data_IF_365281630888
#
_entry.id   IF_365281630888
#
_cell.length_a   1.000
_cell.length_b   1.000
_cell.length_c   1.000
_cell.angle_alpha   90.00
_cell.angle_beta   90.00
_cell.angle_gamma   90.00
#
_symmetry.space_group_name_H-M   'P 1'
#
loop_
_entity.id
_entity.type
_entity.pdbx_description
1 polymer ?
#
# COMPACT_ATOMS: atom_id res chain seq x y z
N UNK A 1 -12.25 18.82 -17.74
CA UNK A 1 -12.82 18.64 -16.98
C UNK A 1 -14.55 17.25 -17.72
N UNK A 2 -14.34 15.81 -17.31
CA UNK A 2 -15.79 15.81 -18.20
C UNK A 2 -16.83 15.50 -16.69
N UNK A 3 -17.88 16.05 -16.26
CA UNK A 3 -18.14 15.41 -15.22
C UNK A 3 -19.84 15.04 -15.89
N UNK A 4 -19.60 14.34 -17.10
CA UNK A 4 -20.54 13.70 -18.17
C UNK A 4 -20.37 12.39 -17.30
N UNK A 5 -22.04 11.69 -17.25
CA UNK A 5 -22.20 11.03 -16.95
C UNK A 5 -22.49 9.66 -17.88
N UNK A 6 -21.49 8.63 -17.89
CA UNK A 6 -21.13 7.63 -18.73
C UNK A 6 -21.62 6.42 -18.48
N UNK A 7 -22.39 6.06 -17.20
CA UNK A 7 -23.55 5.03 -17.01
C UNK A 7 -24.07 4.95 -15.79
N UNK A 8 -25.18 4.16 -14.78
CA UNK A 8 -25.97 4.62 -14.03
C UNK A 8 -26.23 3.03 -13.44
N UNK A 9 -25.80 2.99 -12.79
CA UNK A 9 -26.22 1.28 -11.84
C UNK A 9 -27.90 0.94 -11.56
N UNK A 10 -28.15 0.20 -12.18
CA UNK A 10 -29.75 -0.15 -12.05
C UNK A 10 -30.01 0.06 -10.37
N UNK A 11 -30.43 0.20 -10.33
CA UNK A 11 -31.92 0.42 -9.26
C UNK A 11 -31.25 1.59 -8.25
N UNK A 12 -30.24 2.33 -8.93
CA UNK A 12 -29.55 3.47 -7.70
C UNK A 12 -30.50 4.36 -7.63
N UNK A 13 -30.42 5.35 -6.60
CA UNK A 13 -30.80 6.29 -6.48
C UNK A 13 -31.03 7.40 -7.57
N UNK A 14 -30.10 7.47 -8.59
CA UNK A 14 -29.91 8.62 -9.84
C UNK A 14 -30.91 7.76 -11.15
N UNK A 15 -30.88 6.16 -11.01
CA UNK A 15 -31.66 5.75 -11.60
C UNK A 15 -33.14 5.84 -11.85
N UNK A 16 -34.23 5.42 -10.61
CA UNK A 16 -34.73 5.83 -9.78
C UNK A 16 -35.26 7.59 -9.96
N UNK A 17 -34.24 8.48 -9.96
CA UNK A 17 -35.17 9.48 -10.09
C UNK A 17 -34.94 10.38 -11.83
N UNK A 18 -34.68 9.52 -12.76
CA UNK A 18 -34.86 9.32 -13.65
C UNK A 18 -33.71 10.29 -14.44
N UNK A 19 -32.54 10.23 -13.99
CA UNK A 19 -31.42 10.78 -14.43
C UNK A 19 -30.56 9.82 -15.88
N UNK A 20 -30.27 10.91 -16.87
CA UNK A 20 -29.77 10.02 -18.16
C UNK A 20 -28.60 9.86 -18.43
N UNK A 21 -27.71 8.88 -18.79
CA UNK A 21 -26.87 9.09 -19.50
C UNK A 21 -26.29 9.95 -20.69
N UNK A 22 -25.12 10.41 -20.50
CA UNK A 22 -25.09 12.07 -21.52
C UNK A 22 -25.53 13.06 -21.21
N UNK A 23 -25.86 12.96 -19.92
CA UNK A 23 -26.14 14.51 -19.08
C UNK A 23 -24.87 14.97 -18.51
N UNK A 24 -24.53 16.15 -18.25
CA UNK A 24 -23.61 16.51 -17.31
C UNK A 24 -23.63 17.04 -15.61
N UNK A 25 -23.24 16.55 -14.63
CA UNK A 25 -23.41 17.03 -13.67
C UNK A 25 -22.82 18.29 -13.61
N UNK A 26 -23.49 19.09 -13.16
CA UNK A 26 -23.05 20.61 -12.73
C UNK A 26 -22.71 20.44 -11.13
N UNK A 27 -24.18 20.34 -10.30
CA UNK A 27 -23.47 20.23 -8.65
C UNK A 27 -24.89 19.77 -8.19
N UNK A 28 -24.47 19.36 -6.73
CA UNK A 28 -25.12 18.63 -5.76
C UNK A 28 -25.63 19.78 -4.66
N UNK A 29 -26.55 19.94 -4.21
CA UNK A 29 -27.34 20.45 -2.98
C UNK A 29 -26.53 21.68 -3.17
N UNK A 30 -26.78 22.77 -4.96
CA UNK A 30 -26.11 23.90 -4.64
C UNK A 30 -24.81 23.94 -4.89
N UNK A 31 -23.56 22.96 -4.69
CA UNK A 31 -22.32 23.17 -4.72
C UNK A 31 -21.53 22.66 -6.01
N UNK A 32 -21.29 23.01 -6.63
CA UNK A 32 -20.77 22.84 -8.11
C UNK A 32 -19.93 21.89 -7.83
N UNK A 33 -19.61 20.95 -8.66
CA UNK A 33 -18.91 18.98 -8.61
C UNK A 33 -17.76 19.41 -9.62
N UNK A 34 -16.59 19.62 -8.95
CA UNK A 34 -15.26 19.57 -9.63
C UNK A 34 -14.46 18.19 -10.16
N UNK A 35 -14.88 17.29 -9.17
CA UNK A 35 -14.47 15.45 -9.25
C UNK A 35 -14.78 14.90 -8.11
N UNK A 36 -14.17 13.49 -8.31
CA UNK A 36 -15.08 12.79 -6.99
C UNK A 36 -15.07 13.13 -5.64
N UNK A 37 -14.10 13.80 -4.88
CA UNK A 37 -14.08 14.39 -3.83
C UNK A 37 -15.76 15.21 -3.18
N UNK A 38 -15.81 16.00 -4.04
CA UNK A 38 -17.84 16.84 -4.25
C UNK A 38 -18.22 15.69 -4.29
N UNK A 39 -18.60 15.00 -5.28
CA UNK A 39 -19.54 13.94 -5.61
C UNK A 39 -19.49 13.00 -4.82
N UNK A 40 -18.86 12.95 -3.93
CA UNK A 40 -18.88 12.15 -2.59
C UNK A 40 -19.05 12.84 -1.34
N UNK A 41 -18.49 13.77 -1.58
CA UNK A 41 -19.19 14.64 -0.24
C UNK A 41 -20.07 15.11 -0.01
N UNK A 42 -20.93 16.04 -1.24
CA UNK A 42 -21.76 16.84 -1.45
C UNK A 42 -22.95 15.51 -1.51
N UNK A 43 -22.90 14.56 -2.19
CA UNK A 43 -23.85 12.96 -2.27
C UNK A 43 -24.17 12.30 -1.25
N UNK A 44 -23.03 12.69 0.19
CA UNK A 44 -23.85 11.57 1.47
C UNK A 44 -25.05 12.14 1.74
N UNK A 45 -25.51 12.83 1.51
CA UNK A 45 -27.07 13.10 2.39
C UNK A 45 -27.96 12.28 1.88
N UNK A 46 -28.96 12.01 2.35
CA UNK A 46 -30.21 11.16 2.58
C UNK A 46 -31.18 11.51 1.11
N UNK A 47 -30.84 13.21 1.12
CA UNK A 47 -31.23 13.97 -0.05
C UNK A 47 -30.39 14.58 -0.83
N UNK A 48 -30.59 14.60 -2.09
CA UNK A 48 -29.36 14.94 -2.68
C UNK A 48 -30.41 15.78 -4.10
N UNK A 49 -30.05 17.04 -4.46
CA UNK A 49 -30.68 18.12 -5.31
C UNK A 49 -29.34 18.40 -6.33
N UNK A 50 -29.40 17.37 -7.62
CA UNK A 50 -28.88 17.44 -8.01
C UNK A 50 -29.08 18.50 -9.96
N UNK A 51 -28.17 19.03 -10.33
CA UNK A 51 -28.61 20.11 -11.44
C UNK A 51 -27.88 19.82 -12.65
N UNK A 52 -28.39 18.68 -13.57
CA UNK A 52 -27.95 18.24 -14.79
C UNK A 52 -28.04 19.20 -16.06
N UNK A 53 -27.29 19.03 -16.79
CA UNK A 53 -26.84 19.85 -17.81
C UNK A 53 -27.21 18.76 -19.04
N UNK A 54 -28.49 18.86 -19.99
CA UNK A 54 -28.81 17.76 -21.23
C UNK A 54 -27.83 18.29 -22.17
N UNK A 55 -27.56 16.39 -22.84
CA UNK A 55 -26.98 16.58 -24.17
C UNK A 55 -27.41 17.95 -25.29
N UNK A 56 -28.74 18.47 -25.13
CA UNK A 56 -29.34 19.67 -25.51
C UNK A 56 -29.13 21.14 -25.11
N UNK A 57 -28.20 20.95 -23.91
CA UNK A 57 -27.63 22.15 -23.32
C UNK A 57 -28.44 22.70 -22.37
N UNK A 58 -29.82 21.93 -22.10
CA UNK A 58 -30.60 23.01 -20.97
C UNK A 58 -30.39 21.94 -20.06
N UNK A 59 -30.64 23.10 -18.64
CA UNK A 59 -30.37 22.83 -17.76
C UNK A 59 -31.67 22.32 -16.89
N UNK A 60 -31.43 21.24 -16.07
CA UNK A 60 -33.17 20.79 -15.29
C UNK A 60 -31.96 20.16 -13.97
N UNK A 61 -33.41 20.40 -12.95
CA UNK A 61 -33.26 19.57 -11.84
C UNK A 61 -33.77 18.36 -11.50
N UNK A 62 -32.74 17.75 -10.79
CA UNK A 62 -33.35 16.11 -10.12
C UNK A 62 -32.97 15.71 -8.81
N UNK A 63 -34.25 15.41 -7.79
CA UNK A 63 -34.03 14.73 -6.61
C UNK A 63 -34.20 13.73 -6.42
N UNK A 64 -32.72 13.11 -5.85
CA UNK A 64 -32.65 11.56 -5.20
C UNK A 64 -32.55 11.55 -4.06
N UNK A 65 -33.82 10.44 -3.55
CA UNK A 65 -33.42 10.03 -1.80
C UNK A 65 -32.49 8.58 -1.97
N UNK A 66 -32.32 8.01 -1.13
CA UNK A 66 -31.22 7.40 -0.41
C UNK A 66 -30.76 7.13 1.11
N UNK A 67 -30.64 6.17 0.94
CA UNK A 67 -29.97 6.32 2.44
C UNK A 67 -28.82 7.00 2.86
N UNK A 68 -28.53 7.59 3.72
CA UNK A 68 -27.12 8.49 4.36
C UNK A 68 -26.06 7.18 3.70
N UNK A 69 -24.86 7.78 3.29
CA UNK A 69 -23.63 7.85 2.43
C UNK A 69 -23.93 6.48 1.36
N UNK A 70 -24.99 6.11 0.82
CA UNK A 70 -25.60 5.43 0.07
C UNK A 70 -25.24 6.40 -1.43
N UNK A 71 -24.22 5.82 -2.48
CA UNK A 71 -23.80 5.98 -3.41
C UNK A 71 -24.91 7.05 -4.51
N UNK A 72 -24.66 7.50 -5.59
CA UNK A 72 -25.76 8.19 -6.26
C UNK A 72 -26.00 7.24 -7.75
N UNK A 73 -24.83 6.25 -7.48
CA UNK A 73 -25.04 5.29 -8.82
C UNK A 73 -25.02 6.23 -10.02
N UNK A 74 -24.20 7.06 -10.08
CA UNK A 74 -23.66 8.08 -11.39
C UNK A 74 -21.90 7.72 -11.41
N UNK A 75 -22.01 6.83 -12.95
CA UNK A 75 -20.43 6.83 -13.67
C UNK A 75 -19.77 7.58 -14.46
N UNK A 76 -18.75 8.01 -14.41
CA UNK A 76 -18.49 9.20 -14.97
C UNK A 76 -17.02 8.20 -16.08
N UNK A 77 -16.25 8.58 -17.02
CA UNK A 77 -15.29 8.01 -18.20
C UNK A 77 -14.02 7.89 -17.04
N UNK A 78 -13.69 8.40 -16.07
CA UNK A 78 -12.42 7.82 -14.60
C UNK A 78 -13.01 7.53 -13.84
N UNK A 79 -13.03 7.09 -12.77
CA UNK A 79 -12.92 7.11 -11.50
C UNK A 79 -12.61 8.31 -10.56
N UNK A 80 -11.65 9.45 -11.23
CA UNK A 80 -11.59 10.58 -10.52
C UNK A 80 -12.48 11.34 -10.65
N UNK A 81 -13.19 11.50 -11.97
CA UNK A 81 -13.90 12.22 -13.04
C UNK A 81 -13.24 13.24 -13.94
N UNK A 82 -11.82 13.14 -13.91
CA UNK A 82 -10.65 13.75 -14.61
C UNK A 82 -9.67 12.64 -14.81
N UNK A 83 -8.72 13.42 -15.39
CA UNK A 83 -7.40 12.45 -15.82
C UNK A 83 -6.50 12.48 -14.02
N UNK A 84 -5.75 11.60 -13.64
CA UNK A 84 -4.96 11.49 -12.69
C UNK A 84 -3.94 11.74 -12.65
N UNK A 85 -3.55 13.19 -11.85
CA UNK A 85 -2.08 13.56 -11.50
C UNK A 85 -0.80 12.84 -11.50
N UNK A 86 0.33 12.80 -12.07
CA UNK A 86 1.04 12.49 -11.94
C UNK A 86 1.99 12.71 -11.00
N UNK A 87 3.29 12.17 -10.32
CA UNK A 87 4.00 13.00 -9.56
C UNK A 87 5.33 13.60 -10.32
N UNK A 88 5.70 14.65 -9.93
CA UNK A 88 6.54 15.97 -10.40
C UNK A 88 7.60 15.61 -9.69
N UNK A 89 8.41 14.99 -8.90
CA UNK A 89 9.31 14.88 -8.21
C UNK A 89 10.59 13.57 -8.79
N UNK A 90 11.63 13.81 -8.25
CA UNK A 90 12.85 13.14 -8.69
C UNK A 90 13.77 12.26 -7.31
N UNK A 91 12.76 12.22 -6.65
CA UNK A 91 13.21 11.48 -5.70
C UNK A 91 14.31 10.83 -5.60
N UNK A 92 15.90 10.66 -4.61
CA UNK A 92 16.74 10.10 -5.02
C UNK A 92 16.22 8.63 -4.36
N UNK A 93 15.43 8.03 -4.00
CA UNK A 93 15.18 6.57 -3.76
C UNK A 93 13.73 6.44 -4.51
N UNK A 94 13.08 7.04 -5.22
CA UNK A 94 12.19 6.63 -6.46
C UNK A 94 12.35 5.43 -6.90
N UNK A 95 11.70 4.58 -6.92
CA UNK A 95 11.44 2.89 -6.76
C UNK A 95 11.01 3.07 -8.88
N UNK A 96 10.63 3.38 -9.00
CA UNK A 96 9.66 3.93 -9.94
C UNK A 96 11.14 4.65 -11.23
N UNK A 97 11.48 5.49 -10.76
CA UNK A 97 13.12 5.38 -11.76
C UNK A 97 14.29 4.26 -11.44
N UNK A 98 13.95 3.36 -10.56
CA UNK A 98 14.52 2.21 -10.98
C UNK A 98 13.99 0.88 -11.55
N UNK A 99 13.26 0.98 -12.17
CA UNK A 99 12.84 -0.02 -12.93
C UNK A 99 12.98 -0.30 -14.09
N UNK A 100 13.61 -1.38 -14.69
CA UNK A 100 13.72 -1.95 -15.91
C UNK A 100 13.15 -0.79 -16.99
N UNK A 101 13.38 -1.13 -18.44
CA UNK A 101 13.15 -0.67 -19.33
C UNK A 101 12.50 -1.77 -20.25
N UNK A 102 11.32 -1.40 -21.05
CA UNK A 102 10.35 -2.93 -21.42
C UNK A 102 8.94 -3.18 -20.36
N UNK A 103 8.94 -2.78 -19.39
CA UNK A 103 7.77 -3.73 -18.90
C UNK A 103 6.58 -2.83 -19.15
N UNK A 104 5.35 -3.06 -18.74
CA UNK A 104 3.99 -2.56 -19.20
C UNK A 104 3.65 -1.13 -18.53
N UNK A 105 3.42 -0.46 -19.63
CA UNK A 105 3.45 1.16 -18.67
C UNK A 105 2.61 1.50 -17.68
N UNK A 106 2.16 0.73 -17.12
CA UNK A 106 0.95 1.47 -15.78
C UNK A 106 2.05 1.12 -14.58
N UNK A 107 3.43 0.41 -14.87
CA UNK A 107 4.27 0.40 -14.11
C UNK A 107 5.65 1.33 -13.77
N UNK A 108 5.53 2.53 -14.59
CA UNK A 108 6.01 3.32 -15.08
C UNK A 108 5.57 4.65 -14.55
N UNK A 109 4.31 4.43 -14.17
CA UNK A 109 3.01 5.70 -13.63
C UNK A 109 3.28 5.99 -12.20
N UNK A 110 4.26 7.37 -12.35
CA UNK A 110 4.25 7.82 -10.07
C UNK A 110 3.07 8.47 -10.22
N UNK A 111 2.18 7.80 -9.10
CA UNK A 111 1.35 8.24 -8.88
C UNK A 111 1.31 9.70 -7.23
N UNK A 112 0.87 10.69 -7.30
CA UNK A 112 1.23 11.35 -6.65
C UNK A 112 -0.35 12.66 -6.30
N UNK A 113 -1.81 11.62 -6.85
CA UNK A 113 -3.10 12.30 -6.70
C UNK A 113 -3.42 12.56 -5.20
N UNK A 114 -3.58 13.25 -4.79
CA UNK A 114 -4.08 14.01 -3.31
C UNK A 114 -5.79 13.14 -3.21
N UNK A 115 -6.15 12.77 -4.13
CA UNK A 115 -7.93 12.18 -4.28
C UNK A 115 -7.70 10.79 -3.98
N UNK A 116 -6.56 9.91 -4.62
CA UNK A 116 -6.07 8.94 -4.66
C UNK A 116 -5.45 8.60 -2.64
N UNK A 117 -4.88 9.42 -2.12
CA UNK A 117 -4.82 9.11 -0.86
C UNK A 117 -5.99 9.51 -0.02
N UNK A 118 -7.06 9.53 -0.26
CA UNK A 118 -8.03 9.95 0.38
C UNK A 118 -9.14 8.45 0.09
N UNK A 119 -9.35 8.10 -1.43
CA UNK A 119 -9.89 7.18 -1.68
C UNK A 119 -9.47 5.84 -1.32
N UNK A 120 -8.14 5.81 -1.68
CA UNK A 120 -7.78 4.18 -1.76
C UNK A 120 -6.38 3.96 -0.78
N UNK A 121 -6.01 5.12 -0.12
CA UNK A 121 -4.95 5.10 1.08
C UNK A 121 -3.46 5.43 0.98
N UNK A 122 -3.41 5.94 -0.65
CA UNK A 122 -2.23 6.10 -1.40
C UNK A 122 -1.28 7.19 -0.39
N UNK A 123 -0.50 6.66 -0.17
CA UNK A 123 0.67 7.82 0.06
C UNK A 123 1.22 9.09 -0.68
N UNK A 124 0.99 9.69 -0.53
CA UNK A 124 1.76 11.20 -1.59
C UNK A 124 2.56 12.16 -0.87
N UNK A 125 2.71 13.41 -1.91
CA UNK A 125 3.90 14.01 -1.60
C UNK A 125 3.44 15.47 -0.76
N UNK A 126 2.57 15.69 -1.39
CA UNK A 126 2.10 17.34 -1.55
C UNK A 126 1.96 18.19 -2.28
N UNK A 127 3.14 17.43 -3.08
CA UNK A 127 4.13 18.64 -3.92
C UNK A 127 3.54 19.31 -5.18
N UNK A 128 2.32 18.87 -5.63
CA UNK A 128 1.27 18.90 -6.48
C UNK A 128 0.18 19.57 -6.24
N UNK A 129 -0.12 19.67 -5.25
CA UNK A 129 -1.29 20.42 -4.28
C UNK A 129 -1.22 22.29 -4.68
N UNK A 130 -1.69 22.84 -5.01
CA UNK A 130 -2.15 24.29 -4.64
C UNK A 130 -2.62 24.44 -4.01
N UNK A 131 -2.78 25.83 -3.69
CA UNK A 131 -3.46 26.63 -2.20
C UNK A 131 -5.07 26.74 -2.24
N UNK A 132 -5.62 26.63 -3.24
CA UNK A 132 -6.86 26.33 -3.13
C UNK A 132 -7.21 24.80 -3.10
N UNK A 133 -6.69 24.15 -3.66
CA UNK A 133 -6.55 22.22 -2.75
C UNK A 133 -6.16 22.16 -2.04
N UNK A 134 -5.60 22.90 -1.10
CA UNK A 134 -5.45 22.54 0.32
C UNK A 134 -6.24 23.02 1.37
N UNK A 135 -6.75 24.28 0.61
CA UNK A 135 -7.76 25.29 1.50
C UNK A 135 -8.88 24.30 1.21
N UNK A 136 -9.13 23.54 -0.09
CA UNK A 136 -10.46 22.66 0.05
C UNK A 136 -10.67 21.43 0.91
N UNK A 137 -9.33 20.58 1.01
CA UNK A 137 -8.95 19.50 2.13
C UNK A 137 -9.71 20.21 3.31
N UNK A 138 -8.96 21.57 3.78
CA UNK A 138 -9.36 22.07 4.89
C UNK A 138 -10.72 21.94 5.27
N UNK A 139 -11.29 22.88 4.62
CA UNK A 139 -13.36 23.27 4.24
C UNK A 139 -13.93 22.09 4.10
N UNK A 140 -13.39 20.85 3.56
CA UNK A 140 -14.25 20.07 3.55
C UNK A 140 -14.27 18.85 4.82
N UNK A 141 -12.28 18.54 5.40
CA UNK A 141 -12.54 18.13 6.53
C UNK A 141 -11.93 16.91 5.82
N UNK A 142 -11.32 16.67 4.87
CA UNK A 142 -11.25 15.84 4.21
C UNK A 142 -9.98 14.56 5.29
N UNK A 143 -10.33 13.65 5.54
CA UNK A 143 -9.39 13.20 6.68
C UNK A 143 -9.71 10.97 6.53
N UNK A 144 -9.27 10.42 7.17
CA UNK A 144 -7.47 10.84 6.58
C UNK A 144 -6.52 10.85 5.47
N UNK A 145 -5.24 11.12 5.50
CA UNK A 145 -4.65 11.74 4.45
C UNK A 145 -2.73 11.02 4.77
N UNK A 146 -2.67 10.18 3.75
CA UNK A 146 -1.41 9.56 3.73
C UNK A 146 -0.15 10.32 3.41
N UNK A 147 0.95 10.46 4.31
CA UNK A 147 1.78 11.73 3.13
C UNK A 147 3.56 10.89 3.37
N UNK A 148 3.68 11.33 2.18
CA UNK A 148 5.22 10.71 1.90
C UNK A 148 6.09 12.02 3.01
N UNK A 149 6.48 11.96 3.83
CA UNK A 149 7.23 13.20 4.59
C UNK A 149 8.91 12.83 4.54
N UNK A 150 9.28 11.77 4.16
CA UNK A 150 11.07 11.40 4.35
C UNK A 150 11.98 12.04 4.70
N UNK A 151 11.73 13.88 5.09
CA UNK A 151 12.29 14.56 6.50
C UNK A 151 11.89 15.97 6.69
N UNK A 152 11.81 16.46 7.70
CA UNK A 152 11.20 17.79 8.00
C UNK A 152 12.35 18.89 7.69
N UNK A 153 13.50 18.56 8.07
CA UNK A 153 14.29 20.14 7.46
C UNK A 153 14.35 20.42 6.04
N UNK A 154 13.85 21.48 5.76
CA UNK A 154 12.77 21.62 4.28
C UNK A 154 14.07 21.49 3.32
N UNK A 155 15.24 21.81 3.64
CA UNK A 155 16.63 21.71 2.49
C UNK A 155 16.70 19.93 1.95
N UNK A 156 16.69 19.39 3.18
CA UNK A 156 17.08 17.91 2.99
C UNK A 156 15.60 17.33 2.53
N UNK A 157 14.32 17.93 2.80
CA UNK A 157 13.30 17.52 2.15
C UNK A 157 13.41 17.92 0.64
N UNK A 158 13.63 19.15 0.08
CA UNK A 158 13.81 19.54 -1.12
C UNK A 158 15.07 19.13 -1.96
N UNK A 159 15.99 18.40 -1.46
CA UNK A 159 17.19 17.59 -1.91
C UNK A 159 16.89 16.01 -2.27
N UNK A 160 15.81 15.49 -1.20
CA UNK A 160 15.91 13.96 -1.16
C UNK A 160 14.43 14.01 -2.24
N UNK A 161 13.43 15.00 -2.61
CA UNK A 161 12.13 14.81 -3.42
C UNK A 161 12.89 15.03 -4.84
N UNK A 162 13.95 15.67 -4.82
CA UNK A 162 14.66 16.58 -6.48
C UNK A 162 13.86 17.46 -6.47
N UNK A 163 13.25 18.07 -5.77
CA UNK A 163 11.86 19.20 -6.48
C UNK A 163 12.58 20.39 -5.70
N UNK A 164 12.84 21.38 -5.94
CA UNK A 164 13.27 22.60 -5.03
C UNK A 164 11.99 23.26 -4.32
N UNK A 165 11.08 22.77 -4.97
CA UNK A 165 9.48 23.69 -4.08
C UNK A 165 8.74 22.56 -3.79
N UNK A 166 9.60 21.70 -3.13
CA UNK A 166 8.99 20.62 -2.46
C UNK A 166 8.75 21.06 -0.62
N UNK A 167 9.63 21.70 -0.17
CA UNK A 167 9.58 22.47 1.23
C UNK A 167 8.23 23.00 1.31
N UNK A 168 7.35 23.70 0.18
CA UNK A 168 5.92 23.83 0.58
C UNK A 168 4.58 22.82 1.16
N UNK A 169 5.14 21.25 1.09
CA UNK A 169 4.82 20.62 1.23
C UNK A 169 4.24 20.78 2.74
N UNK A 170 5.40 20.81 3.70
CA UNK A 170 6.02 21.00 4.81
C UNK A 170 4.56 22.20 5.72
N UNK A 171 4.33 23.47 4.67
CA UNK A 171 3.70 24.27 5.14
C UNK A 171 2.07 23.68 5.16
N UNK A 172 1.75 22.79 4.13
CA UNK A 172 0.48 21.96 4.36
C UNK A 172 0.22 21.20 5.16
N UNK A 173 1.34 20.26 5.32
CA UNK A 173 1.20 19.18 6.40
C UNK A 173 0.77 20.10 7.68
N UNK A 174 1.37 21.38 8.39
CA UNK A 174 1.47 22.08 9.65
C UNK A 174 -0.09 22.55 9.50
N UNK A 175 -0.34 23.21 8.03
CA UNK A 175 -1.84 23.68 8.52
C UNK A 175 -2.85 22.80 8.37
N UNK A 176 -2.59 21.58 7.62
CA UNK A 176 -3.94 20.20 7.75
C UNK A 176 -3.70 19.92 8.96
N UNK A 177 -2.36 19.84 10.45
CA UNK A 177 -2.30 19.58 11.46
C UNK A 177 -3.46 20.50 12.24
N UNK A 178 -2.74 22.07 11.94
CA UNK A 178 -3.82 23.07 12.69
C UNK A 178 -5.41 22.87 12.65
N UNK A 179 -5.69 22.59 11.22
CA UNK A 179 -7.02 21.94 11.23
C UNK A 179 -7.37 20.78 11.45
N UNK A 180 -6.63 20.11 12.20
CA UNK A 180 -7.27 18.69 12.80
C UNK A 180 -7.47 17.48 11.81
N UNK A 181 -7.00 17.57 10.84
CA UNK A 181 -7.22 16.52 9.67
C UNK A 181 -5.96 15.65 10.54
N UNK A 182 -6.46 14.34 10.58
CA UNK A 182 -5.75 13.22 10.35
C UNK A 182 -4.50 13.08 9.30
N UNK A 183 -3.52 12.49 9.90
CA UNK A 183 -2.43 12.36 8.73
C UNK A 183 -1.82 11.15 8.99
N UNK A 184 -1.53 10.13 8.49
CA UNK A 184 -0.59 8.87 8.41
C UNK A 184 0.53 9.27 7.69
N UNK A 185 1.84 8.96 8.55
CA UNK A 185 3.01 9.47 7.49
C UNK A 185 3.74 8.03 7.13
N UNK A 186 4.90 8.21 6.19
CA UNK A 186 5.75 7.64 5.68
C UNK A 186 7.22 8.04 5.70
N UNK A 187 8.13 7.38 6.24
CA UNK A 187 9.54 7.78 5.95
C UNK A 187 10.27 6.35 5.46
N UNK A 188 10.63 7.01 4.41
CA UNK A 188 11.60 5.71 3.64
C UNK A 188 13.10 6.40 3.95
N UNK A 189 13.87 5.48 4.90
CA UNK A 189 15.00 5.71 5.72
C UNK A 189 16.21 5.42 4.37
N UNK A 190 16.57 6.52 4.27
CA UNK A 190 17.99 6.43 3.64
C UNK A 190 19.27 6.53 3.88
N UNK A 191 20.04 5.58 4.65
CA UNK A 191 21.25 5.86 5.48
C UNK A 191 22.53 6.88 4.59
N UNK A 192 22.80 7.65 5.50
CA UNK A 192 23.72 8.49 5.24
C UNK A 192 22.87 9.91 4.81
N UNK A 193 21.43 10.28 5.04
CA UNK A 193 20.61 11.01 4.03
C UNK A 193 20.01 11.28 5.16
N UNK A 194 18.72 11.05 5.50
CA UNK A 194 17.64 11.36 6.74
C UNK A 194 17.64 10.15 7.87
N UNK A 195 18.49 9.59 7.98
CA UNK A 195 19.23 8.61 9.16
C UNK A 195 19.28 9.56 10.37
N UNK A 196 20.13 8.98 12.00
CA UNK A 196 20.90 9.51 12.80
C UNK A 196 19.86 10.57 13.28
N UNK A 197 20.53 11.98 13.46
CA UNK A 197 19.89 13.13 13.87
C UNK A 197 18.54 13.99 12.48
N UNK A 198 18.73 13.27 11.56
CA UNK A 198 17.86 13.61 10.65
C UNK A 198 16.77 13.36 11.25
N UNK A 199 17.10 11.89 11.11
CA UNK A 199 15.86 10.97 11.65
C UNK A 199 14.48 11.52 13.40
N UNK A 200 15.70 11.66 14.21
CA UNK A 200 15.26 12.32 15.34
C UNK A 200 14.59 13.36 15.09
N UNK A 201 15.23 14.67 14.46
CA UNK A 201 13.98 16.11 14.22
C UNK A 201 13.30 15.20 13.53
N UNK A 202 13.12 14.76 12.67
CA UNK A 202 11.57 14.52 11.69
C UNK A 202 10.71 13.91 13.19
N UNK A 203 11.38 12.88 13.41
CA UNK A 203 10.11 12.04 14.56
C UNK A 203 9.55 12.85 15.93
N UNK A 204 10.84 13.97 15.64
CA UNK A 204 10.18 15.01 17.15
C UNK A 204 8.92 15.91 16.45
N UNK A 205 9.78 16.34 14.91
CA UNK A 205 8.55 17.50 14.58
C UNK A 205 7.09 16.72 14.13
N UNK A 206 7.11 15.56 13.73
CA UNK A 206 6.14 14.39 13.70
C UNK A 206 5.30 14.44 14.52
N UNK A 207 6.19 14.30 15.74
CA UNK A 207 4.98 14.72 17.12
C UNK A 207 4.49 15.75 17.56
N UNK A 208 5.01 16.90 17.61
CA UNK A 208 4.39 17.71 17.88
C UNK A 208 3.67 18.42 16.57
N UNK A 209 3.22 18.10 15.54
CA UNK A 209 2.49 18.34 14.48
C UNK A 209 1.25 17.10 14.48
N UNK A 210 1.29 16.39 15.32
CA UNK A 210 0.69 15.10 15.63
C UNK A 210 0.04 14.36 14.99
N UNK A 211 1.06 13.64 14.33
CA UNK A 211 0.14 12.83 13.40
C UNK A 211 -0.19 11.55 13.93
N UNK A 212 -1.25 10.94 13.23
CA UNK A 212 -1.48 9.89 13.76
C UNK A 212 -0.93 8.27 13.78
N UNK A 213 -0.06 8.02 12.92
CA UNK A 213 1.15 7.35 12.77
C UNK A 213 1.88 7.58 11.38
N UNK A 214 2.82 6.71 12.29
CA UNK A 214 3.95 6.86 10.73
C UNK A 214 4.62 5.44 10.64
N UNK A 215 5.20 5.14 9.60
CA UNK A 215 6.20 4.07 8.99
C UNK A 215 7.47 4.36 8.90
N UNK A 216 8.47 3.76 9.32
CA UNK A 216 9.51 3.91 8.78
C UNK A 216 9.74 2.66 7.93
N UNK A 217 9.82 2.69 6.98
CA UNK A 217 10.54 1.79 5.99
C UNK A 217 11.74 1.72 5.01
N UNK A 218 12.71 0.56 4.76
CA UNK A 218 13.51 1.18 4.19
C UNK A 218 14.21 1.01 2.54
N UNK A 219 14.94 1.87 2.68
CA UNK A 219 14.95 2.03 0.72
C UNK A 219 15.10 1.17 0.14
N UNK A 220 14.41 0.79 -0.69
CA UNK A 220 14.75 -0.68 -1.68
C UNK A 220 15.68 0.10 -2.94
N UNK A 221 16.65 -1.03 -3.18
CA UNK A 221 17.92 -0.75 -4.30
C UNK A 221 17.68 -1.58 -5.56
N UNK A 222 17.60 -0.80 -6.61
CA UNK A 222 17.47 -2.01 -7.84
C UNK A 222 18.71 -2.10 -8.51
N UNK A 223 19.32 -2.89 -8.89
CA UNK A 223 20.43 -2.97 -9.98
C UNK A 223 20.39 -1.93 -11.16
N UNK A 224 19.06 -1.49 -11.21
CA UNK A 224 18.68 -0.26 -12.56
C UNK A 224 19.14 1.13 -12.28
N UNK A 225 19.90 1.36 -11.25
CA UNK A 225 19.99 2.67 -10.60
C UNK A 225 21.57 3.78 -11.57
N UNK A 226 21.98 3.22 -12.65
CA UNK A 226 22.64 3.65 -13.53
C UNK A 226 22.05 5.62 -13.68
N UNK A 227 22.83 6.08 -13.27
CA UNK A 227 22.25 7.72 -13.53
C UNK A 227 21.99 8.40 -12.07
N UNK A 228 21.06 7.38 -11.26
CA UNK A 228 20.61 7.55 -10.05
C UNK A 228 21.79 8.13 -9.12
N UNK A 229 20.99 8.86 -8.53
CA UNK A 229 22.18 9.59 -7.23
C UNK A 229 22.31 8.30 -6.08
N UNK A 230 23.63 8.26 -5.78
CA UNK A 230 24.59 7.17 -4.99
C UNK A 230 23.48 6.90 -3.39
N UNK A 231 23.12 5.88 -3.82
CA UNK A 231 22.34 4.87 -2.38
C UNK A 231 23.14 4.12 -2.02
N UNK A 232 22.91 3.79 -0.83
CA UNK A 232 23.13 1.94 -0.30
C UNK A 232 22.09 1.52 0.46
N UNK A 233 21.87 0.00 0.62
CA UNK A 233 20.86 -0.15 1.46
C UNK A 233 20.97 -0.14 2.77
N UNK A 234 20.27 -0.34 3.63
CA UNK A 234 20.11 -0.35 5.04
C UNK A 234 21.18 -1.22 5.43
N UNK A 235 21.93 -1.34 6.18
CA UNK A 235 22.65 -2.86 6.65
C UNK A 235 22.03 -2.91 8.28
N UNK A 236 22.56 -3.96 8.77
CA UNK A 236 21.80 -4.60 9.77
C UNK A 236 22.09 -3.14 11.26
N UNK A 237 23.42 -3.05 11.28
CA UNK A 237 23.93 -1.78 12.12
C UNK A 237 22.58 -0.63 12.11
N UNK A 238 22.46 -0.18 10.52
CA UNK A 238 21.62 0.73 10.19
C UNK A 238 20.43 0.90 10.95
N UNK A 239 19.44 -0.36 10.38
CA UNK A 239 18.27 -1.14 11.04
C UNK A 239 18.63 -0.95 12.61
N UNK A 240 19.26 -1.31 13.01
CA UNK A 240 19.45 -1.66 14.38
C UNK A 240 19.22 0.10 15.18
N UNK A 241 19.65 0.71 15.08
CA UNK A 241 19.96 2.50 14.97
C UNK A 241 18.84 2.97 14.83
N UNK A 242 17.47 2.50 13.40
CA UNK A 242 16.59 2.84 12.70
C UNK A 242 15.39 2.89 14.13
N UNK A 243 15.48 1.49 14.29
CA UNK A 243 14.77 1.18 15.37
C UNK A 243 14.83 1.79 16.93
N UNK A 244 15.79 1.50 17.16
CA UNK A 244 16.22 2.29 18.69
C UNK A 244 15.51 3.48 18.68
N UNK A 245 15.83 4.41 17.36
CA UNK A 245 15.65 5.62 17.46
C UNK A 245 13.90 5.97 17.39
N UNK A 246 13.32 5.07 16.66
CA UNK A 246 11.76 4.90 16.43
C UNK A 246 10.90 4.43 17.78
N UNK A 247 11.71 3.65 18.83
CA UNK A 247 11.70 2.79 19.56
C UNK A 247 11.42 3.95 20.77
N UNK A 248 12.72 4.97 21.05
CA UNK A 248 12.65 5.77 21.88
C UNK A 248 11.06 7.38 21.94
N UNK A 249 11.03 7.37 20.13
CA UNK A 249 10.00 8.34 20.35
C UNK A 249 9.30 7.55 20.38
N UNK A 250 9.00 6.11 20.34
CA UNK A 250 7.30 5.65 20.36
C UNK A 250 7.25 5.62 21.75
N UNK A 251 7.99 4.61 23.23
CA UNK A 251 7.96 5.09 23.99
C UNK A 251 7.57 6.70 24.69
N UNK A 252 8.26 7.60 23.85
CA UNK A 252 7.99 9.17 24.72
C UNK A 252 6.04 9.38 24.29
N UNK A 253 6.00 8.75 22.91
CA UNK A 253 4.46 8.94 22.62
C UNK A 253 3.12 8.26 23.48
N UNK A 254 3.85 7.03 23.37
CA UNK A 254 2.82 6.18 24.54
C UNK A 254 2.76 6.64 26.05
N UNK A 255 3.89 7.48 26.49
CA UNK A 255 3.61 8.15 27.49
C UNK A 255 2.91 9.42 27.78
N UNK A 256 3.12 10.54 26.58
CA UNK A 256 2.21 11.30 26.24
C UNK A 256 1.12 11.70 26.09
N UNK A 257 0.86 10.57 25.32
CA UNK A 257 -0.35 10.38 23.87
C UNK A 257 -1.26 9.14 23.99
N UNK A 258 -0.54 8.15 24.95
CA UNK A 258 -1.49 6.73 24.59
C UNK A 258 -1.33 6.07 23.42
N UNK A 259 -0.32 6.54 22.49
CA UNK A 259 -0.23 5.95 21.02
C UNK A 259 1.25 5.86 20.78
N UNK A 260 1.86 5.14 20.52
CA UNK A 260 3.30 4.98 19.61
C UNK A 260 3.48 5.70 18.73
N UNK A 261 2.52 5.79 17.85
CA UNK A 261 2.90 6.55 16.89
C UNK A 261 4.01 6.60 15.35
N UNK A 262 4.84 5.76 16.00
CA UNK A 262 6.52 5.50 14.93
C UNK A 262 6.14 4.40 15.06
N UNK A 263 6.38 3.61 13.72
CA UNK A 263 6.35 2.12 13.73
C UNK A 263 7.39 1.35 12.45
N UNK A 264 8.09 0.75 12.78
CA UNK A 264 9.35 0.07 11.89
C UNK A 264 7.90 -1.05 11.21
N UNK A 265 8.74 -0.99 9.62
CA UNK A 265 8.43 -2.41 9.29
C UNK A 265 8.87 -3.57 9.19
N UNK A 266 8.51 -4.80 9.14
CA UNK A 266 9.02 -5.66 9.28
C UNK A 266 10.13 -5.76 9.25
N UNK A 267 10.31 -5.85 7.70
CA UNK A 267 11.87 -5.76 6.76
C UNK A 267 13.13 -4.93 7.93
N UNK A 268 12.79 -3.86 8.60
CA UNK A 268 13.89 -3.60 9.66
C UNK A 268 14.20 -4.49 10.92
N UNK A 269 13.28 -4.79 10.92
CA UNK A 269 13.45 -5.85 11.99
C UNK A 269 14.59 -7.32 11.52
N UNK A 270 13.77 -7.78 10.00
CA UNK A 270 14.71 -8.79 9.61
C UNK A 270 16.10 -8.94 9.57
N UNK A 271 16.18 -7.25 8.64
CA UNK A 271 17.88 -6.82 8.27
C UNK A 271 18.29 -6.71 9.63
N UNK A 272 18.08 -6.16 11.10
CA UNK A 272 18.54 -6.27 12.35
C UNK A 272 18.68 -7.08 12.83
N UNK A 273 18.27 -8.87 12.44
CA UNK A 273 18.47 -10.01 13.11
C UNK A 273 17.66 -9.39 14.75
N UNK A 274 16.76 -9.55 14.83
CA UNK A 274 15.95 -8.95 15.84
C UNK A 274 14.57 -10.03 15.45
N UNK A 275 13.96 -10.24 16.51
CA UNK A 275 12.77 -10.66 17.12
C UNK A 275 11.62 -9.43 16.65
N UNK A 276 10.44 -9.63 15.94
CA UNK A 276 9.35 -8.81 15.44
C UNK A 276 8.42 -8.93 16.70
N UNK A 277 8.41 -7.62 17.01
CA UNK A 277 7.33 -6.80 17.80
C UNK A 277 6.23 -7.68 18.15
N UNK A 278 5.73 -7.75 19.36
CA UNK A 278 4.74 -8.44 19.66
C UNK A 278 3.17 -7.78 19.53
N UNK A 279 1.98 -8.29 19.18
CA UNK A 279 0.82 -7.85 19.18
C UNK A 279 0.53 -6.32 19.51
N UNK A 280 0.46 -5.98 21.15
CA UNK A 280 0.50 -4.37 21.43
C UNK A 280 1.40 -3.53 20.49
N UNK A 281 2.68 -3.94 20.26
CA UNK A 281 3.81 -3.06 19.64
C UNK A 281 2.56 -2.72 18.76
N UNK A 282 1.85 -2.64 17.55
CA UNK A 282 1.34 -2.61 16.16
C UNK A 282 -0.15 -2.00 16.39
N UNK A 283 -0.17 -1.51 17.67
CA UNK A 283 -1.51 -0.87 18.28
C UNK A 283 -3.07 -1.36 17.19
N UNK A 284 -3.11 -2.32 16.51
CA UNK A 284 -4.04 -2.69 15.45
C UNK A 284 -3.57 -2.91 14.06
N UNK A 285 -2.70 -2.85 13.64
CA UNK A 285 -2.00 -2.58 12.48
C UNK A 285 -2.33 -1.51 11.67
N UNK A 286 -2.15 -0.34 12.05
CA UNK A 286 -2.59 1.10 11.14
C UNK A 286 -1.66 1.27 10.18
N UNK A 287 -0.76 0.42 9.99
CA UNK A 287 0.36 0.85 8.78
C UNK A 287 0.74 -0.43 8.02
N UNK A 288 -0.28 -1.55 8.05
CA UNK A 288 0.32 -2.83 7.22
C UNK A 288 0.52 -2.99 6.14
N UNK A 289 -0.10 -1.83 5.30
CA UNK A 289 0.10 -1.23 3.62
C UNK A 289 1.76 -1.55 3.78
N UNK A 290 1.77 -0.59 4.54
CA UNK A 290 3.44 -0.50 4.78
C UNK A 290 4.69 -1.86 5.28
N UNK A 291 3.99 -2.89 5.50
CA UNK A 291 4.95 -3.74 5.68
C UNK A 291 5.32 -3.93 7.42
N UNK A 292 3.98 -3.19 8.06
CA UNK A 292 4.23 -3.08 9.25
C UNK A 292 3.70 -3.77 10.04
N UNK A 293 3.91 -5.00 10.81
CA UNK A 293 3.49 -6.03 11.48
C UNK A 293 2.75 -7.48 10.31
N UNK A 294 2.75 -7.01 9.07
CA UNK A 294 2.42 -8.20 8.32
C UNK A 294 2.66 -9.96 8.74
N UNK A 295 3.97 -9.65 9.41
CA UNK A 295 4.58 -11.13 9.79
C UNK A 295 3.82 -11.17 11.43
N UNK A 296 3.60 -10.88 11.59
CA UNK A 296 3.33 -10.91 13.01
C UNK A 296 1.69 -11.16 12.84
N UNK A 297 0.97 -10.56 11.82
CA UNK A 297 -0.74 -10.91 12.03
C UNK A 297 -0.83 -11.73 11.09
N UNK A 298 0.15 -12.30 9.91
CA UNK A 298 0.46 -13.72 9.72
C UNK A 298 0.33 -14.92 10.88
N UNK A 299 1.30 -14.62 11.89
CA UNK A 299 1.43 -15.66 12.43
C UNK A 299 0.84 -15.97 13.65
N UNK A 300 -0.24 -14.99 13.80
CA UNK A 300 -1.02 -15.14 14.58
C UNK A 300 -2.80 -15.66 14.60
N UNK A 301 -2.78 -15.27 13.00
CA UNK A 301 -4.11 -15.96 11.91
C UNK A 301 -3.68 -16.93 11.91
N UNK A 302 -2.19 -17.87 11.57
CA UNK A 302 -1.97 -19.24 10.99
C UNK A 302 -2.15 -19.52 12.59
N UNK A 303 -1.52 -19.26 13.89
CA UNK A 303 -1.29 -20.35 15.29
C UNK A 303 -3.07 -20.27 15.37
N UNK A 304 -3.77 -19.56 15.35
CA UNK A 304 -4.86 -19.37 16.24
C UNK A 304 -5.97 -20.22 14.89
N UNK A 305 -5.86 -20.26 13.49
CA UNK A 305 -6.20 -21.37 12.86
C UNK A 305 -5.78 -22.50 13.12
N UNK A 306 -5.03 -22.92 13.62
CA UNK A 306 -4.31 -24.49 13.53
C UNK A 306 -4.61 -25.20 14.90
N UNK A 307 -5.18 -24.17 15.54
CA UNK A 307 -5.52 -24.33 17.17
C UNK A 307 -7.11 -25.05 17.16
N UNK A 308 -7.60 -24.49 15.87
CA UNK A 308 -9.10 -24.85 15.65
C UNK A 308 -9.46 -26.29 14.86
N UNK A 309 -8.42 -26.54 14.55
CA UNK A 309 -7.92 -27.63 13.22
C UNK A 309 -8.06 -29.09 14.04
N UNK A 310 -9.38 -30.12 13.35
CA UNK A 310 -9.18 -31.83 13.39
C UNK A 310 -8.34 -31.99 12.34
N UNK A 311 -7.22 -32.48 12.10
CA UNK A 311 -7.04 -33.31 11.26
C UNK A 311 -6.36 -34.47 10.98
N UNK A 312 -6.77 -35.60 10.40
CA UNK A 312 -6.69 -36.88 10.49
C UNK A 312 -5.84 -37.49 8.84
N UNK A 313 -6.02 -36.71 8.06
CA UNK A 313 -5.39 -36.79 6.28
C UNK A 313 -4.30 -35.91 6.07
N UNK A 314 -3.15 -36.77 5.30
CA UNK A 314 -1.83 -36.68 4.82
C UNK A 314 -2.33 -35.87 3.30
N UNK A 315 -2.03 -34.44 3.38
CA UNK A 315 -1.87 -33.24 2.27
C UNK A 315 -1.09 -34.12 0.61
N UNK A 316 -1.22 -33.49 -0.18
CA UNK A 316 -0.07 -33.77 -0.84
C UNK A 316 0.98 -32.86 -0.79
N UNK A 317 2.62 -33.09 -1.07
CA UNK A 317 3.71 -32.70 -0.90
C UNK A 317 3.49 -31.14 -1.17
N UNK A 318 3.93 -30.04 -0.38
CA UNK A 318 4.02 -28.82 -0.97
C UNK A 318 5.28 -28.34 -0.59
N UNK A 319 5.32 -27.07 -1.55
CA UNK A 319 6.79 -26.01 -1.64
C UNK A 319 6.09 -24.42 -1.51
N UNK A 320 6.38 -23.98 -0.50
CA UNK A 320 6.07 -22.45 0.01
C UNK A 320 7.42 -21.88 -0.71
N UNK A 321 7.12 -21.23 -1.49
CA UNK A 321 8.10 -20.25 -2.64
C UNK A 321 8.10 -18.59 -2.49
N UNK A 322 8.82 -17.85 -1.74
CA UNK A 322 9.45 -16.53 -1.20
C UNK A 322 10.77 -16.40 -1.31
N UNK A 323 10.34 -14.65 -1.11
CA UNK A 323 11.99 -14.03 -0.93
C UNK A 323 12.75 -14.05 0.39
N UNK A 324 13.61 -14.03 0.30
CA UNK A 324 14.85 -14.17 1.16
C UNK A 324 14.53 -13.68 1.92
N UNK A 325 14.18 -12.36 2.52
CA UNK A 325 13.81 -12.01 3.45
C UNK A 325 12.94 -12.97 4.64
N UNK A 326 11.97 -13.33 3.77
CA UNK A 326 10.71 -13.80 4.49
C UNK A 326 10.96 -15.12 4.92
N UNK A 327 11.79 -16.40 3.86
CA UNK A 327 12.10 -17.52 4.06
C UNK A 327 12.31 -18.50 5.56
N UNK A 328 12.82 -17.69 6.52
CA UNK A 328 13.21 -17.87 7.71
C UNK A 328 11.98 -18.25 8.71
N UNK A 329 11.34 -16.84 8.13
CA UNK A 329 9.47 -17.15 8.88
C UNK A 329 8.84 -17.77 8.64
N UNK A 330 8.83 -18.33 7.17
CA UNK A 330 7.64 -19.29 7.14
C UNK A 330 8.30 -20.89 6.92
N UNK A 331 9.49 -21.02 7.33
CA UNK A 331 10.81 -21.93 7.28
C UNK A 331 9.70 -22.15 9.45
N UNK A 332 9.72 -21.43 9.82
CA UNK A 332 9.27 -21.31 11.47
C UNK A 332 8.03 -21.48 11.73
N UNK A 333 6.88 -21.20 10.81
CA UNK A 333 5.71 -21.44 10.80
C UNK A 333 5.26 -22.85 9.81
N UNK A 334 6.11 -23.56 8.73
CA UNK A 334 6.11 -24.53 8.46
C UNK A 334 6.54 -25.42 9.49
N UNK A 335 7.14 -25.44 10.40
CA UNK A 335 7.84 -26.26 11.42
C UNK A 335 6.81 -26.43 12.47
N UNK A 336 5.83 -24.83 13.07
CA UNK A 336 5.35 -24.99 13.62
C UNK A 336 3.72 -26.57 13.37
N UNK A 337 3.74 -25.90 11.81
CA UNK A 337 2.80 -26.59 11.17
C UNK A 337 3.03 -28.34 10.84
N UNK A 338 4.30 -28.40 11.05
CA UNK A 338 4.09 -29.87 10.94
C UNK A 338 4.56 -31.01 12.41
N UNK A 339 4.90 -29.97 13.87
CA UNK A 339 4.93 -30.15 15.00
C UNK A 339 3.60 -30.66 15.45
N UNK A 340 2.34 -30.21 15.28
CA UNK A 340 0.65 -30.31 14.85
C UNK A 340 0.62 -30.95 14.22
N UNK A 341 0.65 -30.87 13.07
CA UNK A 341 0.76 -32.01 12.01
C UNK A 341 1.48 -33.33 11.20
N UNK A 342 1.89 -33.93 12.17
CA UNK A 342 2.81 -34.63 11.48
C UNK A 342 2.67 -35.48 9.94
N UNK A 343 1.84 -35.90 9.52
CA UNK A 343 1.80 -36.10 7.76
C UNK A 343 1.60 -35.13 7.26
N UNK A 344 2.30 -33.69 7.72
CA UNK A 344 2.30 -33.02 6.76
C UNK A 344 3.68 -32.76 6.03
N UNK A 345 3.58 -32.64 4.54
CA UNK A 345 5.14 -32.97 3.62
C UNK A 345 5.43 -31.22 3.04
N UNK A 346 5.95 -30.39 3.94
CA UNK A 346 6.29 -29.33 2.65
C UNK A 346 7.56 -29.18 3.27
N UNK A 347 8.13 -27.98 2.36
CA UNK A 347 9.69 -27.26 1.75
C UNK A 347 9.13 -25.74 1.75
N UNK A 348 10.04 -24.91 2.48
CA UNK A 348 10.25 -23.64 1.99
C UNK A 348 11.46 -23.23 1.06
N UNK A 349 11.13 -22.60 -0.01
CA UNK A 349 12.49 -22.28 -0.79
C UNK A 349 12.53 -20.78 -0.66
N UNK A 350 13.77 -20.31 -0.11
CA UNK A 350 14.11 -18.60 -0.52
C UNK A 350 14.03 -18.59 -2.14
N UNK A 351 13.88 -17.91 -2.92
CA UNK A 351 13.83 -17.49 -3.82
C UNK A 351 14.41 -16.01 -4.22
N UNK A 352 16.26 -16.22 -4.69
CA UNK A 352 16.68 -14.62 -4.71
C UNK A 352 16.05 -14.19 -5.92
N UNK A 353 16.07 -12.33 -6.09
CA UNK A 353 15.75 -11.82 -6.84
C UNK A 353 16.90 -11.14 -7.78
N UNK A 354 17.02 -12.07 -8.97
CA UNK A 354 17.95 -12.03 -9.93
C UNK A 354 17.42 -10.72 -10.97
N UNK A 355 16.12 -10.38 -11.08
CA UNK A 355 15.32 -9.36 -12.28
C UNK A 355 15.89 -7.78 -11.73
N UNK A 356 15.73 -8.02 -10.41
CA UNK A 356 15.74 -6.07 -9.53
C UNK A 356 17.07 -6.02 -9.05
N UNK A 357 18.07 -7.37 -8.92
CA UNK A 357 19.15 -7.60 -7.72
C UNK A 357 18.63 -7.97 -6.59
N UNK A 358 19.71 -8.82 -5.81
CA UNK A 358 19.81 -9.57 -4.68
C UNK A 358 19.49 -8.91 -3.08
N UNK A 359 19.30 -7.27 -3.93
CA UNK A 359 19.17 -6.24 -2.87
C UNK A 359 17.56 -5.97 -1.93
N UNK A 360 16.88 -6.31 -3.36
CA UNK A 360 15.16 -6.61 -2.89
C UNK A 360 14.97 -7.99 -2.88
N UNK A 361 14.79 -8.22 -1.60
CA UNK A 361 14.52 -9.96 -1.10
C UNK A 361 13.15 -9.98 -0.61
N UNK A 362 12.80 -8.99 -0.95
CA UNK A 362 10.80 -9.19 -0.41
C UNK A 362 9.95 -9.79 -1.34
N UNK A 363 9.19 -10.85 -1.22
CA UNK A 363 8.50 -12.03 -1.37
C UNK A 363 7.45 -10.98 -2.82
N UNK A 364 6.85 -9.76 -2.31
CA UNK A 364 6.25 -8.80 -3.55
C UNK A 364 6.96 -8.28 -4.69
N UNK A 365 8.15 -8.71 -4.94
CA UNK A 365 8.84 -8.24 -6.12
C UNK A 365 9.95 -9.31 -7.07
N UNK A 366 9.50 -10.14 -6.14
CA UNK A 366 10.07 -11.53 -7.07
C UNK A 366 9.22 -11.42 -8.53
N UNK A 367 9.53 -11.77 -9.46
CA UNK A 367 9.26 -11.95 -11.19
C UNK A 367 8.81 -13.49 -11.26
N UNK A 368 7.59 -13.79 -12.00
CA UNK A 368 7.69 -15.07 -13.15
C UNK A 368 8.99 -16.04 -13.53
N UNK A 369 9.59 -14.95 -13.79
CA UNK A 369 11.38 -15.72 -14.78
C UNK A 369 12.15 -16.19 -13.39
N UNK A 370 12.22 -15.40 -12.14
CA UNK A 370 13.02 -15.63 -11.36
C UNK A 370 12.23 -16.85 -10.59
N UNK A 371 10.93 -17.24 -10.36
CA UNK A 371 10.31 -18.31 -9.72
C UNK A 371 11.15 -19.45 -10.55
N UNK A 372 10.55 -19.62 -11.89
CA UNK A 372 10.39 -20.55 -12.93
C UNK A 372 12.23 -21.10 -12.49
N UNK A 373 12.91 -19.91 -13.31
CA UNK A 373 14.79 -20.38 -13.31
C UNK A 373 15.04 -20.85 -12.03
N UNK A 374 14.70 -20.91 -10.67
CA UNK A 374 15.20 -21.32 -9.46
C UNK A 374 14.46 -22.59 -9.04
N UNK A 375 13.16 -22.24 -9.09
CA UNK A 375 12.23 -23.65 -9.11
C UNK A 375 12.66 -24.94 -9.26
N UNK A 376 12.70 -24.41 -10.84
CA UNK A 376 12.93 -25.52 -11.88
C UNK A 376 13.98 -26.69 -11.76
N UNK A 377 14.93 -25.89 -10.27
CA UNK A 377 16.48 -26.90 -10.01
C UNK A 377 15.70 -27.84 -9.18
N UNK A 378 14.84 -27.31 -8.14
CA UNK A 378 14.67 -28.08 -6.65
C UNK A 378 13.56 -29.61 -7.29
N UNK A 379 13.97 -30.74 -6.75
CA UNK A 379 13.24 -32.11 -6.99
C UNK A 379 12.22 -31.80 -5.92
N UNK A 380 10.97 -32.38 -6.58
CA UNK A 380 9.88 -32.31 -5.42
C UNK A 380 9.21 -31.58 -5.31
N UNK A 381 8.60 -30.49 -5.88
CA UNK A 381 8.11 -29.78 -5.72
C UNK A 381 6.82 -29.95 -5.13
N UNK A 382 6.00 -30.38 -5.04
CA UNK A 382 5.03 -31.33 -4.87
C UNK A 382 3.78 -29.46 -5.75
N UNK A 383 2.85 -29.55 -4.93
CA UNK A 383 2.51 -28.05 -5.22
C UNK A 383 2.69 -26.85 -4.99
N UNK A 384 2.83 -25.69 -5.49
CA UNK A 384 4.07 -24.78 -5.10
C UNK A 384 3.01 -23.69 -4.62
N UNK A 385 2.72 -23.22 -3.28
CA UNK A 385 2.32 -22.04 -2.90
C UNK A 385 3.21 -21.09 -2.81
N UNK A 386 2.40 -19.46 -3.50
CA UNK A 386 2.97 -18.37 -3.40
C UNK A 386 2.05 -17.55 -3.01
N UNK A 387 2.34 -15.98 -2.48
CA UNK A 387 1.37 -15.22 -1.58
C UNK A 387 0.89 -14.14 -2.62
N UNK A 388 -0.54 -14.09 -2.53
CA UNK A 388 -0.85 -13.27 -3.23
C UNK A 388 0.07 -11.97 -3.78
N UNK A 389 0.71 -11.40 -3.24
CA UNK A 389 1.08 -9.94 -2.78
C UNK A 389 2.25 -10.25 -4.11
N UNK A 390 2.87 -11.10 -5.08
CA UNK A 390 3.40 -11.19 -6.41
C UNK A 390 2.63 -10.82 -7.22
N UNK A 391 1.15 -10.80 -7.08
CA UNK A 391 1.21 -10.82 -8.77
C UNK A 391 0.50 -9.41 -8.78
N UNK A 392 0.02 -8.95 -9.91
CA UNK A 392 -1.22 -8.01 -9.95
C UNK A 392 -2.45 -7.73 -9.86
N UNK A 393 -3.07 -6.69 -8.38
CA UNK A 393 -4.00 -6.76 -7.77
C UNK A 393 -5.13 -7.43 -8.96
N UNK A 394 -6.05 -8.12 -8.73
CA UNK A 394 -7.29 -8.88 -9.33
C UNK A 394 -6.56 -9.30 -10.34
N UNK A 395 -5.63 -9.42 -10.73
CA UNK A 395 -5.09 -10.71 -12.11
C UNK A 395 -4.31 -11.44 -11.70
N UNK A 396 -4.07 -12.87 -12.81
CA UNK A 396 -3.24 -13.98 -12.62
C UNK A 396 -1.50 -13.44 -13.08
N UNK A 397 -1.50 -12.21 -12.89
CA UNK A 397 0.05 -11.71 -13.52
C UNK A 397 1.28 -11.42 -12.80
N UNK A 398 2.37 -11.72 -12.48
CA UNK A 398 3.52 -11.41 -11.70
C UNK A 398 4.12 -9.94 -12.85
N UNK A 399 5.15 -9.69 -11.98
CA UNK A 399 5.89 -8.33 -12.76
C UNK A 399 6.18 -8.25 -13.92
N UNK A 400 6.70 -9.03 -14.41
CA UNK A 400 7.35 -9.49 -15.60
C UNK A 400 5.99 -9.79 -16.81
N UNK A 401 5.01 -9.57 -16.59
CA UNK A 401 3.79 -10.59 -17.76
C UNK A 401 3.91 -12.01 -17.33
N UNK A 402 4.59 -12.69 -16.82
CA UNK A 402 4.36 -13.91 -16.79
C UNK A 402 3.27 -14.50 -15.39
N UNK A 403 2.17 -15.31 -16.51
CA UNK A 403 1.40 -15.83 -16.01
C UNK A 403 1.39 -16.90 -14.76
N UNK A 404 0.42 -17.11 -13.96
CA UNK A 404 0.59 -18.67 -13.00
C UNK A 404 0.39 -19.68 -13.49
N UNK A 405 -0.50 -19.66 -14.90
CA UNK A 405 -0.63 -21.16 -15.60
C UNK A 405 0.88 -21.17 -16.42
N UNK A 406 1.50 -19.81 -16.99
CA UNK A 406 2.50 -20.75 -17.36
C UNK A 406 3.77 -20.78 -16.73
N UNK A 407 3.47 -20.48 -15.24
CA UNK A 407 4.69 -20.96 -14.41
C UNK A 407 4.47 -22.01 -14.29
N UNK A 408 3.12 -22.41 -13.99
CA UNK A 408 2.48 -23.83 -13.46
C UNK A 408 3.07 -25.14 -14.60
N UNK A 409 2.89 -24.83 -15.85
CA UNK A 409 3.11 -25.48 -17.08
C UNK A 409 4.47 -25.50 -17.10
N UNK A 410 5.81 -24.75 -16.61
CA UNK A 410 7.14 -25.12 -16.86
C UNK A 410 7.93 -25.66 -15.77
N UNK A 411 7.29 -25.84 -14.57
CA UNK A 411 7.56 -26.49 -13.32
C UNK A 411 6.88 -27.64 -13.64
N UNK A 412 5.71 -28.24 -14.43
CA UNK A 412 4.90 -29.65 -13.99
C UNK A 412 4.23 -30.01 -12.96
N UNK A 413 3.98 -28.74 -12.64
CA UNK A 413 3.03 -29.01 -10.90
C UNK A 413 2.53 -28.18 -10.90
N UNK A 414 0.89 -27.76 -9.88
CA UNK A 414 0.03 -27.22 -9.81
C UNK A 414 0.96 -25.54 -8.84
N UNK A 415 0.45 -24.40 -9.29
CA UNK A 415 1.00 -23.39 -8.95
C UNK A 415 -0.51 -22.71 -8.12
N UNK A 416 -0.26 -22.77 -6.90
CA UNK A 416 -1.75 -22.29 -5.77
C UNK A 416 -1.09 -20.75 -5.54
N UNK A 417 -1.98 -19.54 -5.41
CA UNK A 417 -2.11 -18.35 -4.97
C UNK A 417 -2.42 -18.52 -3.87
N UNK A 418 -2.09 -18.27 -3.01
CA UNK A 418 -2.29 -18.08 -0.88
C UNK A 418 -2.65 -16.48 -0.67
N UNK A 419 -3.64 -16.16 -0.06
CA UNK A 419 -4.20 -15.08 0.06
C UNK A 419 -3.37 -14.98 1.27
N UNK A 420 -3.80 -13.87 1.76
CA UNK A 420 -3.17 -12.62 2.41
C UNK A 420 -2.85 -12.89 4.18
N UNK A 421 -3.80 -13.50 4.75
CA UNK A 421 -4.14 -14.03 6.10
C UNK A 421 -3.51 -15.22 6.58
N UNK A 422 -3.48 -15.66 7.85
CA UNK A 422 -2.72 -16.72 8.24
C UNK A 422 -3.37 -18.16 7.91
N UNK A 423 -4.54 -17.88 7.93
CA UNK A 423 -5.74 -19.09 7.53
C UNK A 423 -5.64 -19.83 6.34
N UNK A 424 -5.77 -18.40 5.44
CA UNK A 424 -5.77 -19.10 3.83
C UNK A 424 -4.20 -19.94 3.77
N UNK A 425 -3.13 -19.58 4.17
CA UNK A 425 -2.16 -20.42 4.55
C UNK A 425 -2.23 -21.81 4.99
N UNK A 426 -2.33 -21.89 5.81
CA UNK A 426 -2.43 -23.59 6.70
C UNK A 426 -3.45 -24.02 5.65
N UNK A 427 -5.00 -23.49 4.93
CA UNK A 427 -5.61 -24.10 4.21
C UNK A 427 -5.32 -24.76 3.04
N UNK A 428 -4.38 -23.67 2.38
CA UNK A 428 -3.00 -24.14 1.38
C UNK A 428 -2.30 -25.45 1.38
N UNK A 429 -1.94 -24.82 2.99
CA UNK A 429 -0.84 -26.49 3.35
C UNK A 429 -1.28 -27.93 3.02
N UNK A 430 -2.77 -27.47 3.99
CA UNK A 430 -3.54 -28.97 4.29
C UNK A 430 -4.19 -29.43 3.10
N UNK A 431 -4.04 -28.08 1.97
CA UNK A 431 -5.13 -28.92 0.63
C UNK A 431 -6.60 -28.73 0.53
N UNK A 432 -7.13 -27.70 1.19
CA UNK A 432 -8.35 -27.02 1.77
C UNK A 432 -8.92 -26.21 0.31
N UNK A 433 -10.09 -26.31 -0.38
CA UNK A 433 -10.98 -25.52 -0.98
C UNK A 433 -10.98 -24.30 0.36
N UNK A 434 -10.49 -22.80 0.39
CA UNK A 434 -11.10 -21.64 0.47
C UNK A 434 -12.36 -21.46 0.57
#
# INVERSE_FOLDING_TARGET
MSTIITAIDRHSPAERAGVQVGEQLLSINGHPIVDVLDYRFYGYDPLSHLELKTAAGNVRHVTCRKAEGQDLGLNFDTYLMDEMRSCANHCLFCFVDQMPPGMRSTLYFKDDDARLSFLLGNYITLTNLTEREAQRIIDLHISPINVSVHATDPQLHCTMLGNKNAARSLDYIQAFCKAGIVMNGQIVVCPGWNDGDQLRRTLRDLTEWQFSSCSLVPVGITKYRQGLAKLRPVSPEDARDIIAIAEEFGLENLRRFGTRRFFCADELFLRAGMELPQEDYYEGYRQLENGVGMLRSLEQDFLSAMRMEEHDEAPSPFTIATGTAAAPFMTYLLEQAKAYFPALRGQVIAVENDFFGHTIDVAGLLTGQDLSAQLQKVPDLGRVLLPLHMLRHGENVFLDDYTVERLSAELGCPVQIVGIDGGDLLDAMLEREG
#
